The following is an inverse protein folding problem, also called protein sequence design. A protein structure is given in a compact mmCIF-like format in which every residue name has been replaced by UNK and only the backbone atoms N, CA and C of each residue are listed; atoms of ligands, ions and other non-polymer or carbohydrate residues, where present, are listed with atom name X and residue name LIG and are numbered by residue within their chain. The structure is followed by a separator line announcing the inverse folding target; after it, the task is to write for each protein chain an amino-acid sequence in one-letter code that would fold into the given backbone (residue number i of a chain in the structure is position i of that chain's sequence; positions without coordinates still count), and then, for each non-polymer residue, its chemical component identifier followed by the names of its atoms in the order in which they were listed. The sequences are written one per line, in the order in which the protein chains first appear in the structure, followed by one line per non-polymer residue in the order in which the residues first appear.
data_IF_120703723906
#
_entry.id   IF_120703723906
#
_cell.length_a   1.000
_cell.length_b   1.000
_cell.length_c   1.000
_cell.angle_alpha   90.00
_cell.angle_beta   90.00
_cell.angle_gamma   90.00
#
_symmetry.space_group_name_H-M   'P 1'
#
loop_
_entity.id
_entity.type
_entity.pdbx_description
1 polymer ?
#
# COMPACT_ATOMS: atom_id res chain seq x y z
N UNK A 1 14.35 1.77 -2.50
CA UNK A 1 12.71 0.92 -3.40
C UNK A 1 13.00 0.05 -4.25
N UNK A 2 14.12 0.00 -4.61
CA UNK A 2 14.72 -1.19 -6.26
C UNK A 2 14.79 -2.52 -5.25
N UNK A 3 15.07 -3.03 -4.01
CA UNK A 3 15.50 -3.94 -3.75
C UNK A 3 14.08 -4.94 -3.45
N UNK A 4 13.16 -4.23 -2.60
CA UNK A 4 11.39 -4.88 -2.10
C UNK A 4 11.31 -5.25 -3.58
N UNK A 5 11.15 -4.62 -4.44
CA UNK A 5 10.53 -5.19 -6.17
C UNK A 5 11.34 -6.52 -6.22
N UNK A 6 12.66 -6.25 -6.56
CA UNK A 6 13.67 -7.69 -7.16
C UNK A 6 13.56 -8.79 -6.20
N UNK A 7 12.92 -8.46 -5.31
CA UNK A 7 13.11 -9.72 -3.95
C UNK A 7 11.61 -10.33 -4.02
N UNK A 8 10.49 -9.83 -4.53
CA UNK A 8 9.33 -10.69 -4.83
C UNK A 8 8.36 -10.74 -3.81
N UNK A 9 8.52 -9.62 -2.33
CA UNK A 9 7.55 -9.43 -1.09
C UNK A 9 6.64 -7.88 -1.62
N UNK A 10 6.02 -7.93 -2.51
CA UNK A 10 5.15 -6.56 -2.53
C UNK A 10 4.33 -6.61 -1.03
N UNK A 11 4.01 -7.76 -0.34
CA UNK A 11 3.04 -7.53 0.71
C UNK A 11 3.72 -6.39 2.42
N UNK A 12 4.98 -6.16 2.07
CA UNK A 12 5.53 -5.23 2.95
C UNK A 12 5.59 -3.85 2.55
N UNK A 13 5.68 -3.61 0.89
CA UNK A 13 5.89 -2.45 0.45
C UNK A 13 4.60 -1.43 0.49
N UNK A 14 3.33 -1.82 0.88
CA UNK A 14 2.48 -0.79 0.81
C UNK A 14 2.26 -0.82 2.83
N UNK A 15 2.23 -1.12 2.97
CA UNK A 15 2.48 -1.07 5.12
C UNK A 15 3.68 -0.09 5.49
N UNK A 16 5.00 -0.37 4.67
CA UNK A 16 5.95 0.73 4.63
C UNK A 16 5.39 1.99 4.09
N UNK A 17 4.80 2.01 3.11
CA UNK A 17 4.34 3.17 2.62
C UNK A 17 3.20 3.82 3.23
N UNK A 18 2.93 3.65 3.57
CA UNK A 18 1.83 3.73 4.72
C UNK A 18 2.08 4.74 5.98
N UNK A 19 3.29 3.92 6.51
CA UNK A 19 3.90 4.23 7.89
C UNK A 19 4.72 5.39 7.37
N UNK A 20 5.24 5.75 6.16
CA UNK A 20 5.85 6.90 5.07
C UNK A 20 5.36 7.76 5.39
N UNK A 21 3.92 7.69 5.00
CA UNK A 21 2.76 8.78 4.34
C UNK A 21 2.35 9.49 5.84
N UNK A 22 2.58 8.92 7.11
CA UNK A 22 2.05 9.05 8.44
C UNK A 22 3.41 10.18 8.92
N UNK A 23 4.56 9.91 8.88
CA UNK A 23 5.56 10.27 9.18
C UNK A 23 5.40 11.54 7.97
N UNK A 24 5.71 11.86 7.29
CA UNK A 24 5.83 12.84 6.06
C UNK A 24 4.61 14.16 6.70
N UNK A 25 3.46 13.44 6.37
CA UNK A 25 2.53 14.21 6.81
C UNK A 25 2.47 14.97 8.23
N UNK A 26 3.04 14.17 9.29
CA UNK A 26 3.66 15.05 10.60
C UNK A 26 4.59 16.20 11.11
N UNK A 27 5.35 15.73 9.56
CA UNK A 27 6.76 16.24 9.69
C UNK A 27 6.21 17.99 8.72
N UNK A 28 4.72 17.75 8.21
CA UNK A 28 4.43 18.81 7.39
C UNK A 28 4.72 18.65 5.77
N UNK A 29 5.52 17.76 5.68
CA UNK A 29 6.05 17.04 3.85
C UNK A 29 4.16 16.33 2.86
N UNK A 30 3.70 17.47 2.95
CA UNK A 30 2.23 16.84 2.60
C UNK A 30 2.16 16.69 1.07
N UNK A 31 3.38 16.57 0.36
CA UNK A 31 3.99 15.79 -1.16
C UNK A 31 4.36 14.87 -1.25
N UNK A 32 5.60 14.62 -0.16
CA UNK A 32 5.86 13.38 0.22
C UNK A 32 5.04 12.08 0.67
N UNK A 33 3.84 12.79 1.54
CA UNK A 33 3.22 12.24 2.26
C UNK A 33 2.02 11.69 1.25
N UNK A 34 1.44 12.77 0.49
CA UNK A 34 0.77 12.22 -0.97
C UNK A 34 1.25 11.07 -1.20
N UNK A 35 2.74 11.36 -2.00
CA UNK A 35 3.14 9.98 -3.31
C UNK A 35 3.17 9.01 -2.43
N UNK A 36 3.48 9.35 -0.84
CA UNK A 36 3.65 7.45 -0.17
C UNK A 36 2.53 6.98 -0.12
N UNK A 37 1.23 7.65 0.02
CA UNK A 37 -0.07 7.22 -0.29
C UNK A 37 -0.59 6.81 -1.56
N UNK A 38 -0.36 7.29 -2.19
CA UNK A 38 0.00 6.76 -4.09
C UNK A 38 0.32 5.54 -4.38
N UNK A 39 1.82 5.59 -3.49
CA UNK A 39 2.77 4.04 -4.09
C UNK A 39 1.47 2.86 -3.08
N UNK A 40 1.60 3.32 -1.73
CA UNK A 40 0.70 2.17 -1.05
C UNK A 40 -0.42 1.77 -1.17
N UNK A 41 -1.44 2.46 -1.96
CA UNK A 41 -2.40 2.33 -2.92
C UNK A 41 -1.79 1.15 -4.46
N UNK A 42 -0.98 2.32 -5.31
CA UNK A 42 -0.59 0.96 -6.16
C UNK A 42 -0.12 -0.15 -5.93
N UNK A 43 0.50 -0.45 -5.02
CA UNK A 43 0.85 -1.81 -4.06
C UNK A 43 -0.32 -2.59 -4.40
N UNK A 44 -1.42 -2.58 -3.32
CA UNK A 44 -2.86 -2.88 -3.40
C UNK A 44 -2.99 -3.23 -4.65
N UNK A 45 -2.79 -2.33 -5.48
CA UNK A 45 -4.20 -2.73 -7.00
C UNK A 45 -3.37 -3.67 -7.36
N UNK A 46 -1.56 -3.59 -7.79
CA UNK A 46 -1.15 -4.52 -8.16
C UNK A 46 -0.96 -6.04 -7.35
N UNK A 47 -1.22 -6.33 -5.99
CA UNK A 47 -1.74 -7.80 -5.69
C UNK A 47 -2.89 -7.63 -5.93
N UNK A 48 -4.12 -7.11 -5.89
CA UNK A 48 -5.22 -7.23 -6.73
C UNK A 48 -5.49 -7.91 -7.80
N UNK A 49 -4.63 -7.12 -8.41
CA UNK A 49 -4.98 -7.66 -10.37
C UNK A 49 -3.87 -9.14 -10.48
N UNK A 50 -3.02 -9.43 -9.71
CA UNK A 50 -2.47 -10.81 -9.60
C UNK A 50 -2.92 -12.13 -8.69
N UNK A 51 -4.33 -11.78 -8.01
CA UNK A 51 -4.85 -12.68 -6.98
C UNK A 51 -5.80 -13.24 -8.47
N UNK A 52 -6.24 -14.32 -8.64
CA UNK A 52 -7.02 -14.58 -9.89
C UNK A 52 -8.32 -15.53 -9.01
N UNK A 53 -8.41 -15.84 -8.03
CA UNK A 53 -8.81 -16.23 -7.09
C UNK A 53 -10.34 -14.94 -6.68
N UNK A 54 -11.60 -15.38 -6.56
CA UNK A 54 -12.38 -13.95 -6.99
C UNK A 54 -12.77 -14.05 -5.42
N UNK A 55 -12.38 -15.04 -4.41
CA UNK A 55 -13.18 -15.18 -2.92
C UNK A 55 -11.43 -14.84 -2.17
N UNK A 56 -10.70 -14.97 -2.46
CA UNK A 56 -8.95 -14.66 -2.19
C UNK A 56 -9.15 -13.68 -1.93
N UNK A 57 -9.07 -13.06 -3.46
CA UNK A 57 -9.37 -11.38 -3.73
C UNK A 57 -10.56 -10.75 -2.90
N UNK A 58 -11.71 -11.00 -2.78
CA UNK A 58 -12.89 -10.52 -1.48
C UNK A 58 -11.59 -10.16 -0.56
N UNK A 59 -11.30 -11.61 0.49
CA UNK A 59 -10.84 -11.48 1.48
C UNK A 59 -9.83 -10.57 2.22
N UNK A 60 -8.85 -10.33 0.90
CA UNK A 60 -7.80 -9.64 0.72
C UNK A 60 -8.22 -8.27 0.79
N UNK A 61 -8.66 -7.63 0.14
CA UNK A 61 -9.52 -6.53 0.05
C UNK A 61 -10.47 -6.11 1.14
N UNK A 62 -10.93 -7.34 1.68
CA UNK A 62 -11.64 -6.57 3.25
C UNK A 62 -10.96 -6.91 4.39
N UNK A 63 -9.44 -7.39 3.86
CA UNK A 63 -8.85 -7.19 5.03
C UNK A 63 -8.65 -5.35 5.81
N UNK A 64 -8.62 -5.36 6.55
CA UNK A 64 -8.73 -4.22 8.30
C UNK A 64 -7.51 -3.38 7.45
N UNK A 65 -5.98 -4.10 7.63
CA UNK A 65 -4.88 -3.22 7.06
C UNK A 65 -4.98 -2.81 5.73
N UNK A 66 -5.85 -3.01 4.07
CA UNK A 66 -6.02 -3.09 2.94
C UNK A 66 -6.57 -1.68 3.28
N UNK A 67 -8.11 -1.52 3.77
CA UNK A 67 -8.71 -0.61 4.16
C UNK A 67 -8.35 0.68 4.71
N UNK A 68 -7.31 0.51 5.81
CA UNK A 68 -6.81 1.35 6.50
C UNK A 68 -6.10 2.49 5.50
N UNK A 69 -5.37 1.86 4.10
CA UNK A 69 -4.93 1.82 2.94
C UNK A 69 -5.40 2.86 1.99
N UNK A 70 -6.72 2.07 1.90
CA UNK A 70 -7.55 2.39 1.00
C UNK A 70 -8.29 3.70 1.23
N UNK A 71 -8.54 3.67 2.75
CA UNK A 71 -9.66 4.95 3.65
C UNK A 71 -8.19 6.33 3.55
N UNK A 72 -7.05 6.04 3.61
CA UNK A 72 -6.31 7.46 3.90
C UNK A 72 -5.88 8.31 2.58
N UNK A 73 -6.70 8.53 1.61
CA UNK A 73 -6.78 9.07 0.06
C UNK A 73 -7.66 10.61 0.43
#
# INVERSE_FOLDING_TARGET
QALARASGHPPLLWTSARELAHLHARLGHEVEAAACRAAARAAIEAVTGSIRDPALRRSFLAAEPVQHVLAAV
#
